data_IF_495927758144
#
_entry.id   IF_495927758144
#
_cell.length_a   1.000
_cell.length_b   1.000
_cell.length_c   1.000
_cell.angle_alpha   90.00
_cell.angle_beta   90.00
_cell.angle_gamma   90.00
#
_symmetry.space_group_name_H-M   'P 1'
#
loop_
_entity.id
_entity.type
_entity.pdbx_description
1 polymer ?
#
# COMPACT_ATOMS: atom_id res chain seq x y z
N UNK A 1 21.27 -10.17 -24.44
CA UNK A 1 19.75 -10.79 -23.20
C UNK A 1 18.53 -10.12 -23.90
N UNK A 2 17.34 -10.47 -24.41
CA UNK A 2 16.42 -9.44 -25.21
C UNK A 2 15.46 -9.34 -23.82
N UNK A 3 15.70 -8.51 -23.40
CA UNK A 3 14.82 -7.70 -22.11
C UNK A 3 12.89 -7.83 -22.47
N UNK A 4 12.38 -9.01 -22.71
CA UNK A 4 10.98 -9.31 -23.31
C UNK A 4 10.05 -8.29 -21.99
N UNK A 5 9.15 -7.36 -23.01
CA UNK A 5 8.66 -6.56 -22.49
C UNK A 5 7.29 -7.20 -21.25
N UNK A 6 7.91 -8.66 -21.05
CA UNK A 6 6.96 -9.72 -20.15
C UNK A 6 6.71 -9.81 -18.58
N UNK A 7 8.24 -8.51 -18.17
CA UNK A 7 8.59 -8.72 -16.78
C UNK A 7 7.98 -7.47 -16.08
N UNK A 8 7.36 -6.93 -16.58
CA UNK A 8 6.32 -5.00 -16.21
C UNK A 8 5.42 -5.48 -15.53
N UNK A 9 5.32 -5.81 -14.04
CA UNK A 9 3.70 -5.88 -13.34
C UNK A 9 3.20 -4.76 -14.20
N UNK A 10 1.96 -4.90 -14.75
CA UNK A 10 0.73 -4.32 -15.70
C UNK A 10 0.00 -4.04 -14.73
N UNK A 11 -0.18 -4.85 -13.52
CA UNK A 11 -1.29 -4.51 -12.38
C UNK A 11 -0.69 -4.67 -11.15
N UNK A 12 0.35 -3.38 -10.62
CA UNK A 12 0.86 -3.76 -9.01
C UNK A 12 -0.50 -3.68 -8.07
N UNK A 13 -2.06 -3.52 -8.10
CA UNK A 13 -2.78 -4.02 -7.56
C UNK A 13 -3.06 -5.46 -7.10
N UNK A 14 -2.69 -6.34 -7.93
CA UNK A 14 -2.89 -7.83 -7.31
C UNK A 14 -2.21 -8.85 -6.96
N UNK A 15 -0.79 -8.37 -6.45
CA UNK A 15 0.62 -8.38 -6.24
C UNK A 15 0.89 -8.11 -4.81
N UNK A 16 1.18 -8.59 -3.89
CA UNK A 16 2.01 -8.25 -2.49
C UNK A 16 3.18 -7.82 -2.94
N UNK A 17 3.80 -8.28 -3.99
CA UNK A 17 5.40 -7.73 -4.09
C UNK A 17 5.48 -7.26 -5.45
N UNK A 18 6.66 -5.94 -6.17
CA UNK A 18 6.77 -5.84 -7.19
C UNK A 18 7.29 -6.75 -7.77
N UNK A 19 8.64 -7.09 -6.79
CA UNK A 19 9.96 -7.99 -7.05
C UNK A 19 10.59 -8.80 -6.05
N UNK A 20 11.24 -9.63 -5.80
CA UNK A 20 11.71 -10.58 -4.97
C UNK A 20 12.01 -10.17 -3.68
N UNK A 21 12.06 -8.65 -3.44
CA UNK A 21 12.69 -8.23 -1.95
C UNK A 21 11.53 -7.21 -2.17
N UNK A 22 10.72 -6.26 -3.07
CA UNK A 22 10.37 -4.87 -2.71
C UNK A 22 8.98 -5.05 -2.54
N UNK A 23 8.18 -4.37 -1.65
CA UNK A 23 6.47 -4.32 -1.41
C UNK A 23 5.86 -4.10 -2.52
N UNK A 24 4.27 -4.37 -3.25
CA UNK A 24 3.62 -3.81 -4.17
C UNK A 24 3.58 -2.26 -4.16
N UNK A 25 3.17 -1.34 -4.83
CA UNK A 25 3.03 0.00 -4.27
C UNK A 25 1.31 0.23 -3.58
N UNK A 26 0.80 -0.77 -3.59
CA UNK A 26 -0.69 -0.80 -2.96
C UNK A 26 0.05 -1.38 -1.42
N UNK A 27 0.89 -1.92 -1.59
CA UNK A 27 1.00 -2.78 0.06
C UNK A 27 2.28 -1.71 0.31
N UNK A 28 3.02 -0.55 0.01
CA UNK A 28 3.62 0.34 0.34
C UNK A 28 2.53 1.42 1.03
N UNK A 29 1.40 1.57 0.12
CA UNK A 29 0.90 2.60 0.21
C UNK A 29 -0.22 2.43 1.33
N UNK A 30 -0.78 1.31 1.54
CA UNK A 30 -0.90 0.43 2.97
C UNK A 30 -0.25 0.58 4.24
N UNK A 31 1.06 0.73 4.34
CA UNK A 31 1.96 0.25 5.37
C UNK A 31 2.01 2.18 6.10
N UNK A 32 2.16 3.06 4.57
CA UNK A 32 2.01 4.32 4.75
C UNK A 32 0.78 4.74 5.56
N UNK A 33 -0.52 4.81 5.52
CA UNK A 33 -1.79 4.86 5.91
C UNK A 33 -1.89 4.46 7.31
N UNK A 34 -1.37 3.18 7.73
CA UNK A 34 -1.13 2.61 9.03
C UNK A 34 -0.04 3.24 10.05
N UNK A 35 1.20 3.82 9.43
CA UNK A 35 1.79 4.13 10.14
C UNK A 35 1.11 5.71 10.23
N UNK A 36 0.09 6.23 9.66
CA UNK A 36 -0.02 7.76 9.71
C UNK A 36 -1.14 7.62 10.42
N UNK A 37 -1.77 6.36 10.61
CA UNK A 37 -2.80 6.31 11.53
C UNK A 37 -2.67 5.89 13.07
N UNK A 38 -1.44 5.18 13.35
CA UNK A 38 -0.40 4.58 14.26
C UNK A 38 0.17 5.57 14.82
N UNK A 39 1.03 6.91 14.35
CA UNK A 39 1.65 8.58 14.76
C UNK A 39 0.22 9.02 15.04
N UNK A 40 -0.57 9.11 14.95
CA UNK A 40 -1.84 9.86 14.86
C UNK A 40 -2.17 9.69 16.33
N UNK A 41 -2.36 8.27 16.74
CA UNK A 41 -3.10 7.74 17.51
C UNK A 41 -2.12 7.92 18.83
N UNK A 42 -0.45 7.68 18.66
CA UNK A 42 0.63 8.23 19.68
C UNK A 42 0.12 9.05 20.39
N UNK A 43 -0.06 10.24 18.93
CA UNK A 43 0.06 11.86 19.89
C UNK A 43 -1.03 11.94 20.14
N UNK A 44 -2.17 11.07 20.82
CA UNK A 44 -3.38 11.17 21.16
C UNK A 44 -3.30 10.35 22.39
N UNK A 45 -1.91 9.88 22.99
CA UNK A 45 -1.86 9.11 23.75
C UNK A 45 -2.35 7.79 23.58
N UNK A 46 -2.93 7.43 22.62
CA UNK A 46 -3.97 6.25 21.94
C UNK A 46 -3.21 5.34 21.21
N UNK A 47 -3.21 3.54 21.24
CA UNK A 47 -2.56 2.73 20.39
C UNK A 47 -3.46 2.46 18.93
N UNK A 48 -3.39 2.41 18.14
CA UNK A 48 -3.71 1.91 17.06
C UNK A 48 -2.76 0.72 16.75
N UNK A 49 -3.64 -0.52 17.38
CA UNK A 49 -3.12 -1.89 16.92
C UNK A 49 -3.36 -1.89 15.32
N UNK A 50 -1.42 -2.87 14.89
CA UNK A 50 -1.88 -3.86 14.10
C UNK A 50 -2.49 -4.79 14.14
N UNK A 51 -3.51 -4.86 13.70
CA UNK A 51 -4.75 -6.42 13.26
C UNK A 51 -5.42 -6.44 11.82
N UNK A 52 -6.13 -7.53 11.59
CA UNK A 52 -6.83 -7.95 10.32
C UNK A 52 -7.53 -6.27 10.25
N UNK A 53 -8.26 -6.39 11.60
CA UNK A 53 -9.47 -5.15 10.81
C UNK A 53 -9.20 -4.26 10.83
N UNK A 54 -7.96 -3.41 11.16
CA UNK A 54 -7.62 -2.35 11.74
C UNK A 54 -7.38 -2.07 9.88
N UNK A 55 -6.49 -3.32 9.53
CA UNK A 55 -6.06 -3.33 8.08
C UNK A 55 -7.35 -3.47 6.66
N UNK A 56 -8.25 -3.98 7.33
CA UNK A 56 -9.39 -4.08 6.11
C UNK A 56 -9.97 -3.12 6.22
N UNK A 57 -9.88 -2.16 7.42
CA UNK A 57 -10.27 -0.58 7.50
C UNK A 57 -9.84 0.33 6.46
N UNK A 58 -8.63 0.31 6.65
CA UNK A 58 -7.67 1.23 6.19
C UNK A 58 -7.98 0.86 4.74
N UNK A 59 -7.81 -0.55 4.00
CA UNK A 59 -8.26 -0.66 2.48
C UNK A 59 -9.49 -0.37 1.97
N UNK A 60 -10.41 -0.50 3.09
CA UNK A 60 -11.66 0.20 1.99
C UNK A 60 -11.61 1.65 2.39
N UNK A 61 -11.51 2.33 3.42
CA UNK A 61 -11.08 3.76 3.11
C UNK A 61 -10.35 4.18 2.06
N UNK A 62 -9.09 3.77 2.04
CA UNK A 62 -8.49 4.32 0.92
C UNK A 62 -8.84 3.87 -0.23
N UNK A 63 -9.48 3.22 -0.72
CA UNK A 63 -9.77 2.41 -1.85
C UNK A 63 -8.49 1.38 -2.58
N UNK A 64 -7.82 0.48 -1.66
CA UNK A 64 -6.64 0.53 -1.80
C UNK A 64 -6.68 -1.27 -2.94
N UNK A 65 -7.96 -2.17 -3.00
CA UNK A 65 -8.48 -2.50 -4.30
C UNK A 65 -7.94 -2.27 -5.64
N UNK A 66 -8.08 -0.61 -5.76
CA UNK A 66 -8.00 0.09 -6.99
C UNK A 66 -6.81 0.20 -7.37
N UNK A 67 -6.17 0.58 -9.27
CA UNK A 67 -4.79 1.46 -9.65
C UNK A 67 -4.99 2.67 -8.71
N UNK A 68 -3.77 2.62 -8.45
CA UNK A 68 -3.20 3.96 -7.57
C UNK A 68 -3.40 5.05 -8.36
N UNK A 69 -3.90 6.21 -7.97
CA UNK A 69 -4.28 7.45 -8.38
C UNK A 69 -2.77 8.03 -9.40
N UNK A 70 -2.60 8.18 -10.83
CA UNK A 70 -1.64 8.76 -10.79
C UNK A 70 -1.21 9.64 -10.68
N UNK A 71 0.00 10.29 -10.10
CA UNK A 71 0.63 11.14 -9.46
C UNK A 71 0.08 12.84 -10.18
N UNK A 72 -0.22 13.76 -9.31
CA UNK A 72 -0.89 14.85 -10.07
C UNK A 72 0.19 15.22 -11.14
N UNK A 73 0.12 15.93 -12.23
CA UNK A 73 1.19 16.32 -12.73
C UNK A 73 1.49 17.31 -12.62
N UNK A 74 2.79 17.67 -11.63
CA UNK A 74 3.41 18.59 -10.97
C UNK A 74 4.07 19.85 -12.63
#
# INVERSE_FOLDING_TARGET
>A
MNVSSESVCTDPSKFYFFDDVHPSERVQRLYGYYSFMEISALKEGKVFELNEANLLSLINAYNLGTPAPKPAAI
#
